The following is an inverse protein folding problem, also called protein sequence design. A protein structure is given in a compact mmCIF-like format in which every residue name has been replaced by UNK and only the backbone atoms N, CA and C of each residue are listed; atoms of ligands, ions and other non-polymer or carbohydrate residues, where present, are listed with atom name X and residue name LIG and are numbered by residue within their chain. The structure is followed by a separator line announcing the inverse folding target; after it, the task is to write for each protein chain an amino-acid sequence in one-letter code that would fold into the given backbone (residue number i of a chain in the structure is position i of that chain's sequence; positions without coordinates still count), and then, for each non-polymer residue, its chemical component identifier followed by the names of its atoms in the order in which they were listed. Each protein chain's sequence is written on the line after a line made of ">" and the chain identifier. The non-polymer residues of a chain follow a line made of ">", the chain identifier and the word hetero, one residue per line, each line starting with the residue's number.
data_IF_154814128404
#
_entry.id   IF_154814128404
#
_cell.length_a   1.000
_cell.length_b   1.000
_cell.length_c   1.000
_cell.angle_alpha   90.00
_cell.angle_beta   90.00
_cell.angle_gamma   90.00
#
_symmetry.space_group_name_H-M   'P 1'
#
loop_
_entity.id
_entity.type
_entity.pdbx_description
1 polymer ?
#
# COMPACT_ATOMS: atom_id res chain seq x y z
N UNK A 1 5.93 9.32 5.04
CA UNK A 1 7.26 9.12 5.79
C UNK A 1 8.42 8.25 4.95
N UNK A 2 9.46 9.14 5.60
CA UNK A 2 11.01 8.80 4.79
C UNK A 2 11.72 7.69 5.34
N UNK A 3 12.88 6.94 4.51
CA UNK A 3 13.72 6.68 5.07
C UNK A 3 15.20 6.20 4.02
N UNK A 4 15.87 5.66 4.20
CA UNK A 4 16.77 5.15 3.41
C UNK A 4 16.47 3.88 2.74
N UNK A 5 17.20 4.30 1.20
CA UNK A 5 17.33 2.56 0.48
C UNK A 5 18.61 1.93 0.48
N UNK A 6 18.61 0.85 0.30
CA UNK A 6 20.13 -0.03 0.26
C UNK A 6 19.49 -1.61 -0.20
N UNK A 7 21.30 -1.39 -1.43
CA UNK A 7 20.90 -2.70 -2.55
C UNK A 7 19.82 -2.46 -3.47
N UNK A 8 19.03 -1.14 -3.83
CA UNK A 8 18.35 -1.16 -4.84
C UNK A 8 19.31 -0.98 -6.20
N UNK A 9 18.96 -1.76 -7.45
CA UNK A 9 19.27 -1.93 -8.68
C UNK A 9 19.57 -0.31 -9.38
N UNK A 10 18.48 0.75 -8.86
CA UNK A 10 18.14 2.29 -9.44
C UNK A 10 18.31 3.38 -8.75
N UNK A 11 18.75 3.17 -6.88
CA UNK A 11 19.00 3.71 -6.08
C UNK A 11 20.06 3.67 -5.07
N UNK A 12 20.95 5.33 -5.17
CA UNK A 12 22.29 4.47 -4.34
C UNK A 12 21.83 4.76 -2.99
N UNK A 13 22.87 3.58 -2.54
CA UNK A 13 22.80 3.55 -0.87
C UNK A 13 23.04 4.25 0.16
N UNK A 14 22.20 4.98 0.44
CA UNK A 14 21.94 5.88 1.51
C UNK A 14 21.21 6.88 0.59
N UNK A 15 20.79 6.73 -0.13
CA UNK A 15 19.66 8.05 -0.85
C UNK A 15 18.15 7.84 0.11
N UNK A 16 17.99 9.05 0.40
CA UNK A 16 16.69 9.32 0.97
C UNK A 16 15.30 9.28 0.13
N UNK A 17 14.54 8.17 0.21
CA UNK A 17 13.45 7.98 -0.20
C UNK A 17 12.07 8.75 0.61
N UNK A 18 11.25 8.77 0.35
CA UNK A 18 9.68 9.26 1.28
C UNK A 18 8.59 8.21 0.48
N UNK A 19 8.04 7.91 1.01
CA UNK A 19 6.39 7.24 0.79
C UNK A 19 5.77 8.22 0.37
N UNK A 20 5.47 7.35 -1.36
CA UNK A 20 4.25 8.99 -1.10
C UNK A 20 2.96 8.77 -0.51
N UNK A 21 1.89 9.59 -0.11
CA UNK A 21 0.91 9.43 0.52
C UNK A 21 -0.55 9.11 -0.14
N UNK A 22 -1.61 8.25 -0.42
CA UNK A 22 -2.58 8.23 -0.36
C UNK A 22 -3.12 9.28 -0.46
N UNK A 23 -3.77 10.02 -1.51
CA UNK A 23 -4.61 11.28 -1.68
C UNK A 23 -6.14 10.97 -2.21
N UNK A 24 -6.49 9.86 -3.01
CA UNK A 24 -7.95 9.47 -3.30
C UNK A 24 -8.20 8.20 -3.45
N UNK A 25 -9.28 7.77 -3.08
CA UNK A 25 -9.88 6.25 -2.97
C UNK A 25 -11.52 6.83 -3.87
N UNK A 26 -11.79 5.56 -4.87
CA UNK A 26 -12.15 5.88 -5.42
C UNK A 26 -12.87 4.17 -5.56
N UNK A 27 -13.43 3.36 -5.27
CA UNK A 27 -13.25 1.92 -4.96
C UNK A 27 -12.34 1.07 -4.66
N UNK A 28 -12.10 0.42 -5.97
CA UNK A 28 -10.78 0.06 -5.88
C UNK A 28 -9.61 0.93 -6.29
N UNK A 29 -9.51 2.01 -6.58
CA UNK A 29 -8.75 3.16 -7.83
C UNK A 29 -8.41 4.21 -6.38
N UNK A 30 -6.63 3.69 -6.08
CA UNK A 30 -6.27 4.88 -5.26
C UNK A 30 -4.90 5.31 -6.02
N UNK A 31 -5.18 6.78 -5.82
CA UNK A 31 -4.28 7.78 -6.12
C UNK A 31 -3.13 7.70 -5.12
N UNK A 32 -1.80 7.84 -5.32
CA UNK A 32 -0.98 8.25 -4.50
C UNK A 32 -0.54 9.80 -4.97
N UNK A 33 0.18 10.76 -4.13
CA UNK A 33 0.64 11.75 -4.48
C UNK A 33 1.57 12.24 -5.29
N UNK A 34 2.26 10.96 -5.62
CA UNK A 34 3.71 10.97 -6.99
C UNK A 34 3.03 10.84 -8.34
N UNK A 35 1.45 10.86 -8.06
CA UNK A 35 0.47 10.86 -9.18
C UNK A 35 0.26 9.11 -9.76
N UNK A 36 1.21 7.81 -9.15
CA UNK A 36 0.66 6.47 -9.37
C UNK A 36 -0.93 6.33 -8.95
N UNK A 37 -1.24 5.40 -9.94
CA UNK A 37 -2.72 5.39 -9.72
C UNK A 37 -2.79 3.57 -9.81
N UNK A 38 -3.20 3.09 -8.56
CA UNK A 38 -3.09 1.39 -8.42
C UNK A 38 -4.76 1.14 -8.37
N UNK A 39 -5.11 -0.01 -9.29
CA UNK A 39 -6.24 -0.94 -8.98
C UNK A 39 -5.87 -2.08 -8.14
N UNK A 40 -6.61 -2.04 -6.78
CA UNK A 40 -6.84 -3.10 -6.28
C UNK A 40 -7.47 -4.20 -6.88
N UNK A 41 -7.37 -5.53 -6.95
CA UNK A 41 -8.06 -6.70 -6.89
C UNK A 41 -8.47 -7.39 -6.29
N UNK A 42 -8.88 -8.19 -5.71
CA UNK A 42 -9.73 -9.70 -5.08
C UNK A 42 -8.17 -9.65 -4.21
N UNK A 43 -8.58 -9.64 -2.36
CA UNK A 43 -7.29 -10.01 -1.42
C UNK A 43 -7.02 -11.56 -1.56
N UNK A 44 -5.33 -11.65 -1.50
CA UNK A 44 -5.42 -12.96 -1.44
C UNK A 44 -5.82 -13.71 0.08
N UNK A 45 -6.77 -15.29 -0.08
CA UNK A 45 -6.77 -15.71 0.18
C UNK A 45 -6.34 -16.15 1.77
N UNK A 46 -4.54 -16.25 1.83
CA UNK A 46 -3.98 -16.45 2.63
C UNK A 46 -3.39 -14.99 3.77
N UNK A 47 -3.38 -13.70 2.54
CA UNK A 47 -3.53 -12.74 3.29
C UNK A 47 -4.88 -12.32 4.31
N UNK A 48 -6.14 -12.76 3.50
CA UNK A 48 -7.22 -12.82 4.62
C UNK A 48 -7.37 -13.26 5.99
N UNK A 49 -6.61 -14.69 5.51
CA UNK A 49 -6.84 -15.60 6.97
C UNK A 49 -6.08 -14.82 7.95
N UNK A 50 -4.94 -14.30 7.27
CA UNK A 50 -3.88 -14.00 8.30
C UNK A 50 -4.39 -12.71 9.47
N UNK A 51 -4.96 -11.52 8.66
CA UNK A 51 -5.60 -10.19 9.12
C UNK A 51 -6.56 -10.68 10.17
N UNK A 52 -7.63 -11.59 9.72
CA UNK A 52 -8.80 -12.40 10.62
C UNK A 52 -7.72 -13.01 12.28
N UNK A 53 -6.64 -13.95 11.92
CA UNK A 53 -6.28 -14.27 12.79
C UNK A 53 -5.54 -12.96 14.01
N UNK A 54 -4.90 -12.61 13.40
CA UNK A 54 -3.56 -11.30 14.09
C UNK A 54 -5.50 -9.95 14.63
N UNK A 55 -6.05 -10.51 13.98
CA UNK A 55 -6.99 -8.99 14.45
C UNK A 55 -6.91 -7.67 13.73
N UNK A 56 -6.43 -8.14 12.65
CA UNK A 56 -6.69 -6.56 11.58
C UNK A 56 -7.37 -7.08 10.54
N UNK A 57 -7.65 -5.27 10.30
CA UNK A 57 -8.69 -5.16 9.46
C UNK A 57 -8.91 -5.65 7.86
N UNK A 58 -9.92 -6.84 7.93
CA UNK A 58 -9.74 -7.30 6.42
C UNK A 58 -10.41 -6.81 5.48
N UNK A 59 -9.87 -6.41 4.50
CA UNK A 59 -10.24 -5.57 3.30
C UNK A 59 -11.11 -6.91 2.60
N UNK A 60 -12.04 -5.85 1.88
CA UNK A 60 -12.99 -6.28 0.75
C UNK A 60 -13.12 -5.68 -0.59
N UNK A 61 -13.40 -6.03 -1.42
CA UNK A 61 -13.99 -5.92 -2.76
C UNK A 61 -14.65 -4.40 -2.49
N UNK A 62 -15.06 -3.93 -1.86
CA UNK A 62 -16.19 -2.60 -1.65
C UNK A 62 -14.89 -1.81 -0.76
N UNK A 63 -14.22 -2.30 0.22
CA UNK A 63 -13.47 -1.76 1.04
C UNK A 63 -12.30 -2.04 0.91
N UNK A 64 -11.56 -2.16 0.00
CA UNK A 64 -10.25 -2.25 0.09
C UNK A 64 -9.30 -2.16 1.02
N UNK A 65 -9.10 -0.54 1.63
CA UNK A 65 -8.34 -0.60 2.71
C UNK A 65 -8.82 0.50 3.36
N UNK A 66 -8.27 0.48 4.93
CA UNK A 66 -8.73 1.33 5.64
C UNK A 66 -7.57 2.80 5.99
N UNK A 67 -7.77 3.42 6.02
CA UNK A 67 -6.53 4.73 6.45
C UNK A 67 -6.71 4.61 7.73
N UNK A 68 -5.69 4.89 8.63
CA UNK A 68 -5.29 5.07 10.17
C UNK A 68 -5.13 6.42 10.03
#
# INVERSE_FOLDING_TARGET
>A
IAGQVYGHKKHIDGHRITTSKIIEINGNMIKTNSGSIYKLEEPDPQYVEWCEKEGHYVPTNIEPIKLL
#
